data_IF_070667033265
#
_entry.id   IF_070667033265
#
_cell.length_a   1.000
_cell.length_b   1.000
_cell.length_c   1.000
_cell.angle_alpha   90.00
_cell.angle_beta   90.00
_cell.angle_gamma   90.00
#
_symmetry.space_group_name_H-M   'P 1'
#
loop_
_entity.id
_entity.type
_entity.pdbx_description
1 polymer ?
#
# COMPACT_ATOMS: atom_id res chain seq x y z
N UNK A 1 24.40 20.41 40.44
CA UNK A 1 22.59 20.62 40.31
C UNK A 1 21.49 20.21 41.23
N UNK A 2 20.85 20.55 41.16
CA UNK A 2 19.36 20.20 41.95
C UNK A 2 18.17 19.49 41.15
N UNK A 3 17.85 18.59 41.28
CA UNK A 3 16.77 18.25 40.38
C UNK A 3 15.42 18.73 40.52
N UNK A 4 14.59 19.71 39.84
CA UNK A 4 13.43 20.62 40.13
C UNK A 4 12.39 19.89 40.54
N UNK A 5 12.83 18.55 40.22
CA UNK A 5 10.96 17.47 40.24
C UNK A 5 11.04 16.87 41.46
N UNK A 6 12.46 16.21 42.13
CA UNK A 6 12.90 15.44 43.51
C UNK A 6 13.69 16.09 44.75
N UNK A 7 14.41 16.98 44.25
CA UNK A 7 15.67 17.67 44.55
C UNK A 7 16.93 17.17 44.82
N UNK A 8 16.96 16.50 44.74
CA UNK A 8 18.68 15.37 44.51
C UNK A 8 19.51 16.17 44.08
N UNK A 9 20.83 16.16 44.59
CA UNK A 9 21.92 16.24 43.73
C UNK A 9 22.24 15.81 42.21
N UNK A 10 22.53 16.35 41.48
CA UNK A 10 23.07 15.43 40.39
C UNK A 10 24.19 16.20 39.83
N UNK A 11 25.10 15.29 38.98
CA UNK A 11 26.26 15.63 38.27
C UNK A 11 25.94 16.94 37.29
N UNK A 12 26.48 17.48 36.89
CA UNK A 12 26.30 18.76 36.01
C UNK A 12 26.13 18.51 34.80
N UNK A 13 26.21 16.87 33.94
CA UNK A 13 26.37 16.87 32.85
C UNK A 13 25.17 15.87 32.75
N UNK A 14 24.65 15.44 34.05
CA UNK A 14 23.55 14.32 33.62
C UNK A 14 22.13 14.50 32.87
N UNK A 15 21.70 13.86 32.20
CA UNK A 15 20.72 14.16 31.19
C UNK A 15 19.52 13.77 31.91
N UNK A 16 19.68 12.86 32.73
CA UNK A 16 18.15 12.92 33.12
C UNK A 16 18.69 12.67 35.01
N UNK A 17 17.80 12.55 35.96
CA UNK A 17 17.75 12.34 37.18
C UNK A 17 18.17 10.79 37.89
N UNK A 18 18.97 10.20 38.43
CA UNK A 18 19.46 9.22 38.74
C UNK A 18 18.75 8.43 39.79
N UNK A 19 17.77 9.91 40.53
CA UNK A 19 16.52 8.99 42.17
C UNK A 19 15.65 9.18 40.93
N UNK A 20 14.77 9.79 40.34
CA UNK A 20 13.57 10.03 39.59
C UNK A 20 13.44 10.03 38.44
N UNK A 21 14.40 9.87 37.66
CA UNK A 21 14.44 9.46 36.22
C UNK A 21 14.06 10.98 35.46
N UNK A 22 13.50 12.11 36.02
CA UNK A 22 12.99 13.09 35.33
C UNK A 22 14.24 13.48 34.33
N UNK A 23 13.97 14.41 33.08
CA UNK A 23 15.00 14.81 32.36
C UNK A 23 15.16 16.23 33.16
N UNK A 24 16.79 16.06 32.95
CA UNK A 24 16.94 17.81 33.64
C UNK A 24 17.24 19.59 32.49
N UNK A 25 16.91 20.13 32.84
CA UNK A 25 16.07 21.07 32.23
C UNK A 25 17.05 21.61 31.96
N UNK A 26 17.54 22.32 30.38
CA UNK A 26 18.36 22.20 29.21
C UNK A 26 19.21 21.33 28.11
N UNK A 27 18.82 20.15 29.13
CA UNK A 27 19.23 18.99 27.81
C UNK A 27 18.14 19.10 26.65
N UNK A 28 18.45 19.43 25.82
CA UNK A 28 17.84 20.03 24.08
C UNK A 28 18.72 17.90 23.96
N UNK A 29 17.45 17.66 24.34
CA UNK A 29 17.87 15.67 23.48
C UNK A 29 18.03 16.45 22.20
N UNK A 30 18.91 16.40 21.37
CA UNK A 30 18.55 15.85 19.67
C UNK A 30 17.01 15.72 19.78
N UNK A 31 16.02 16.04 19.40
CA UNK A 31 14.83 14.96 19.14
C UNK A 31 15.33 14.95 17.67
N UNK A 32 15.38 13.47 17.70
CA UNK A 32 15.80 12.76 16.50
C UNK A 32 14.16 12.66 16.09
N UNK A 33 14.01 13.83 15.18
CA UNK A 33 12.90 13.30 14.30
C UNK A 33 13.37 12.83 13.34
N UNK A 34 12.64 11.52 13.80
CA UNK A 34 13.17 10.28 13.33
C UNK A 34 13.35 10.51 11.61
N UNK A 35 14.39 10.63 11.28
CA UNK A 35 15.29 10.76 9.85
C UNK A 35 13.97 10.31 9.09
N UNK A 36 12.82 11.29 8.40
CA UNK A 36 11.82 10.63 7.86
C UNK A 36 12.76 10.11 6.62
N UNK A 37 13.01 8.93 6.50
CA UNK A 37 13.60 8.02 5.22
C UNK A 37 13.17 8.56 3.78
N UNK A 38 13.95 9.17 3.47
CA UNK A 38 13.92 9.95 2.64
C UNK A 38 12.83 9.24 1.10
N UNK A 39 11.54 9.32 1.58
CA UNK A 39 10.32 8.25 0.55
C UNK A 39 10.99 8.65 -1.02
N UNK A 40 11.70 7.64 -1.62
CA UNK A 40 11.89 7.65 -3.00
C UNK A 40 10.29 7.32 -3.49
N UNK A 41 10.37 8.81 -4.69
CA UNK A 41 9.05 8.85 -5.11
C UNK A 41 8.69 7.80 -6.01
N UNK A 42 9.22 6.98 -6.15
CA UNK A 42 9.43 5.39 -7.18
C UNK A 42 8.38 4.49 -6.08
N UNK A 43 8.33 4.42 -5.13
CA UNK A 43 7.53 3.30 -4.72
C UNK A 43 5.81 3.86 -4.37
N UNK A 44 6.29 5.29 -4.31
CA UNK A 44 3.99 6.27 -4.15
C UNK A 44 3.84 5.87 -5.32
N UNK A 45 5.12 6.53 -6.70
CA UNK A 45 4.42 5.95 -8.19
C UNK A 45 3.40 4.97 -8.57
N UNK A 46 4.59 3.83 -8.24
CA UNK A 46 4.03 2.53 -8.41
C UNK A 46 2.62 2.18 -7.84
N UNK A 47 2.30 2.39 -6.50
CA UNK A 47 0.96 2.31 -5.40
C UNK A 47 0.36 3.44 -6.10
N UNK A 48 0.35 4.74 -6.63
CA UNK A 48 -0.74 5.43 -7.12
C UNK A 48 -0.93 4.68 -8.50
N UNK A 49 -0.48 4.45 -9.25
CA UNK A 49 -0.64 3.76 -11.08
C UNK A 49 -1.48 2.24 -10.48
N UNK A 50 -1.41 1.49 -9.64
CA UNK A 50 -1.75 0.49 -8.93
C UNK A 50 -3.71 1.01 -8.37
N UNK A 51 -3.57 2.07 -7.88
CA UNK A 51 -5.21 2.52 -7.58
C UNK A 51 -6.12 3.07 -9.02
N UNK A 52 -5.03 3.88 -9.42
CA UNK A 52 -5.66 4.14 -10.85
C UNK A 52 -6.28 3.26 -11.38
N UNK A 53 -5.25 2.37 -11.88
CA UNK A 53 -5.49 1.33 -12.42
C UNK A 53 -6.73 0.74 -12.54
N UNK A 54 -6.90 0.39 -10.89
CA UNK A 54 -7.96 -0.60 -10.53
C UNK A 54 -9.34 0.47 -10.08
N UNK A 55 -9.01 1.65 -10.22
CA UNK A 55 -10.49 2.20 -10.33
C UNK A 55 -11.10 2.54 -11.53
N UNK A 56 -10.12 2.46 -12.68
CA UNK A 56 -10.36 2.35 -13.95
C UNK A 56 -11.07 1.20 -14.35
N UNK A 57 -10.64 0.14 -13.99
CA UNK A 57 -10.80 -1.01 -13.96
C UNK A 57 -11.88 -0.87 -12.97
N UNK A 58 -12.40 -0.80 -11.94
CA UNK A 58 -13.96 -0.68 -11.34
C UNK A 58 -15.00 -0.28 -12.79
N UNK A 59 -14.74 0.70 -13.02
CA UNK A 59 -15.70 1.45 -13.79
C UNK A 59 -16.24 1.21 -14.63
N UNK A 60 -14.86 0.53 -15.30
CA UNK A 60 -15.37 -0.07 -17.40
C UNK A 60 -16.22 -1.32 -16.71
N UNK A 61 -15.95 -2.50 -15.31
CA UNK A 61 -16.49 -3.25 -15.42
C UNK A 61 -17.77 -2.96 -14.50
N UNK A 62 -17.93 -1.81 -13.92
CA UNK A 62 -19.05 -1.46 -13.69
C UNK A 62 -20.08 -1.00 -14.49
N UNK A 63 -19.52 -0.58 -16.02
CA UNK A 63 -20.01 -0.27 -16.90
C UNK A 63 -20.98 -1.73 -17.73
N UNK A 64 -19.53 -3.12 -18.11
CA UNK A 64 -20.01 -3.94 -18.33
C UNK A 64 -20.92 -5.03 -17.54
N UNK A 65 -21.05 -4.86 -16.33
CA UNK A 65 -21.92 -5.48 -15.12
C UNK A 65 -23.31 -4.33 -15.92
N UNK A 66 -23.22 -3.53 -16.08
CA UNK A 66 -24.92 -2.45 -16.42
C UNK A 66 -24.98 -3.08 -18.13
N UNK A 67 -23.67 -2.93 -18.92
CA UNK A 67 -24.17 -3.17 -20.22
C UNK A 67 -25.01 -4.70 -20.70
N UNK A 68 -24.35 -5.88 -19.95
CA UNK A 68 -24.72 -6.68 -20.27
C UNK A 68 -26.62 -6.99 -19.22
N UNK A 69 -26.02 -6.58 -18.09
CA UNK A 69 -27.84 -6.29 -17.43
C UNK A 69 -28.48 -5.84 -18.61
N UNK A 70 -28.42 -4.48 -19.25
CA UNK A 70 -29.22 -3.59 -19.84
C UNK A 70 -29.59 -4.87 -21.44
N UNK A 71 -28.27 -5.35 -22.03
CA UNK A 71 -28.72 -6.25 -23.25
C UNK A 71 -29.92 -7.31 -22.63
N UNK A 72 -29.95 -7.58 -21.48
CA UNK A 72 -30.83 -8.71 -20.73
C UNK A 72 -31.99 -8.40 -20.67
N UNK A 73 -31.93 -6.88 -20.24
CA UNK A 73 -33.26 -6.85 -19.57
C UNK A 73 -34.26 -6.06 -21.20
N UNK A 74 -33.61 -6.05 -22.29
CA UNK A 74 -34.15 -5.35 -23.57
C UNK A 74 -34.46 -6.50 -24.49
N UNK A 75 -33.62 -7.61 -24.37
CA UNK A 75 -33.82 -8.88 -25.03
C UNK A 75 -35.04 -9.50 -24.76
N UNK A 76 -35.00 -9.67 -23.17
CA UNK A 76 -36.76 -10.20 -22.41
C UNK A 76 -37.55 -9.59 -22.73
N UNK A 77 -37.54 -8.46 -23.49
CA UNK A 77 -39.23 -7.59 -24.34
C UNK A 77 -39.58 -7.87 -25.43
N UNK A 78 -38.45 -8.38 -26.46
CA UNK A 78 -38.32 -8.73 -28.01
C UNK A 78 -38.16 -9.87 -28.11
N UNK A 79 -39.75 -10.71 -28.09
CA UNK A 79 -39.69 -12.00 -28.59
C UNK A 79 -38.82 -13.31 -28.68
N UNK A 80 -39.76 -14.58 -28.19
CA UNK A 80 -39.39 -16.09 -27.78
C UNK A 80 -38.42 -16.04 -29.32
N UNK A 81 -38.42 -15.60 -30.41
CA UNK A 81 -37.96 -16.45 -31.35
C UNK A 81 -36.82 -15.52 -32.37
N UNK A 82 -35.53 -16.82 -32.05
CA UNK A 82 -34.53 -16.87 -33.11
C UNK A 82 -33.67 -16.01 -32.16
N UNK A 83 -32.51 -17.30 -32.08
CA UNK A 83 -30.95 -17.31 -31.94
C UNK A 83 -30.81 -17.12 -30.64
N UNK A 84 -30.05 -18.35 -30.04
CA UNK A 84 -29.00 -18.50 -28.54
C UNK A 84 -27.92 -18.28 -28.80
N UNK A 85 -27.79 -17.41 -30.02
CA UNK A 85 -26.51 -16.68 -29.70
C UNK A 85 -26.10 -15.48 -29.01
N UNK A 86 -27.14 -14.85 -29.13
CA UNK A 86 -26.86 -13.26 -28.22
C UNK A 86 -27.63 -13.66 -26.79
N UNK A 87 -28.35 -14.88 -26.54
CA UNK A 87 -28.40 -15.10 -25.20
C UNK A 87 -27.15 -14.79 -24.71
N UNK A 88 -26.15 -15.67 -25.19
CA UNK A 88 -24.63 -15.86 -24.82
C UNK A 88 -24.03 -14.98 -24.43
N UNK A 89 -24.05 -13.87 -25.44
CA UNK A 89 -23.45 -12.81 -24.93
C UNK A 89 -22.98 -11.66 -23.97
N UNK A 90 -25.03 -11.95 -23.78
CA UNK A 90 -25.41 -10.91 -22.50
C UNK A 90 -24.80 -11.86 -21.37
N UNK A 91 -24.74 -12.98 -21.15
CA UNK A 91 -24.00 -13.62 -19.88
C UNK A 91 -22.58 -13.74 -19.81
N UNK A 92 -22.16 -13.83 -20.77
CA UNK A 92 -20.38 -13.31 -20.95
C UNK A 92 -19.94 -12.12 -20.66
N UNK A 93 -20.33 -11.03 -21.18
CA UNK A 93 -20.41 -9.67 -20.35
C UNK A 93 -20.58 -9.71 -19.41
N UNK A 94 -21.78 -10.21 -18.33
CA UNK A 94 -21.63 -10.24 -17.12
C UNK A 94 -20.82 -11.26 -16.31
N UNK A 95 -20.36 -11.90 -16.63
CA UNK A 95 -19.35 -12.87 -15.87
C UNK A 95 -18.12 -12.22 -16.27
N UNK A 96 -17.53 -11.49 -17.13
CA UNK A 96 -16.27 -11.10 -17.91
C UNK A 96 -16.31 -9.84 -16.78
N UNK A 97 -17.36 -8.85 -16.37
CA UNK A 97 -17.63 -7.67 -15.49
C UNK A 97 -17.74 -8.22 -14.22
N UNK A 98 -18.26 -9.31 -13.59
CA UNK A 98 -17.85 -9.49 -12.48
C UNK A 98 -16.13 -9.41 -12.25
N UNK A 99 -15.59 -10.78 -12.81
CA UNK A 99 -14.48 -11.31 -12.81
C UNK A 99 -13.49 -9.78 -12.89
N UNK A 100 -13.74 -8.90 -13.66
CA UNK A 100 -13.18 -7.51 -14.05
C UNK A 100 -13.00 -6.75 -12.13
N UNK A 101 -14.32 -6.95 -11.95
CA UNK A 101 -14.39 -6.22 -10.49
C UNK A 101 -13.55 -6.62 -9.80
N UNK A 102 -13.57 -7.91 -9.48
CA UNK A 102 -13.20 -9.01 -8.47
C UNK A 102 -11.14 -8.60 -8.36
N UNK A 103 -10.66 -8.51 -9.55
CA UNK A 103 -9.58 -8.29 -9.78
C UNK A 103 -9.25 -6.99 -9.61
N UNK A 104 -10.15 -5.77 -10.02
CA UNK A 104 -9.67 -4.15 -9.80
C UNK A 104 -9.60 -4.33 -8.53
N UNK A 105 -10.86 -5.16 -7.57
CA UNK A 105 -11.05 -4.47 -5.76
C UNK A 105 -9.66 -4.98 -5.22
N UNK A 106 -8.85 -6.55 -6.00
CA UNK A 106 -7.75 -7.20 -5.05
C UNK A 106 -6.31 -5.87 -5.68
N UNK A 107 -6.49 -5.51 -6.79
CA UNK A 107 -5.57 -4.29 -6.95
C UNK A 107 -5.45 -3.21 -5.83
N UNK A 108 -6.37 -2.58 -5.47
CA UNK A 108 -6.64 -1.13 -4.88
C UNK A 108 -6.18 -2.08 -3.84
N UNK A 109 -7.12 -3.15 -3.12
CA UNK A 109 -5.90 -3.94 -1.92
C UNK A 109 -4.48 -4.05 -1.93
N UNK A 110 -3.71 -4.22 -3.02
CA UNK A 110 -2.85 -4.13 -3.40
C UNK A 110 -1.96 -2.96 -2.89
N UNK A 111 -2.47 -2.08 -3.71
CA UNK A 111 -1.72 -0.69 -3.96
C UNK A 111 -2.09 -0.06 -2.47
N UNK A 112 -2.74 -0.55 -1.47
CA UNK A 112 -2.93 0.17 0.05
C UNK A 112 -2.11 -0.39 0.89
N UNK A 113 -2.04 -1.76 0.67
CA UNK A 113 -0.92 -2.55 1.56
C UNK A 113 0.43 -2.18 1.10
N UNK A 114 0.64 -1.79 -0.02
CA UNK A 114 1.74 -1.36 -0.99
C UNK A 114 2.51 0.46 -0.08
N UNK A 115 1.64 1.12 0.06
CA UNK A 115 1.69 1.73 0.95
C UNK A 115 1.73 1.93 2.64
N UNK A 116 1.65 0.55 3.34
CA UNK A 116 1.56 0.01 4.66
C UNK A 116 3.02 -0.33 4.75
N UNK A 117 3.46 -0.79 3.59
CA UNK A 117 4.81 -1.55 3.44
C UNK A 117 4.66 -2.66 4.67
N UNK A 118 3.90 -3.54 4.86
CA UNK A 118 4.08 -4.97 5.90
C UNK A 118 3.78 -5.88 4.97
N UNK A 119 3.67 -5.85 3.80
CA UNK A 119 3.85 -7.36 3.03
C UNK A 119 3.93 -6.92 1.42
N UNK A 120 4.84 -7.12 0.75
CA UNK A 120 5.80 -7.55 -0.33
C UNK A 120 4.55 -8.53 -1.38
N UNK A 121 4.24 -9.14 -0.75
CA UNK A 121 3.86 -10.04 -1.29
C UNK A 121 2.24 -9.71 -2.05
N UNK A 122 1.21 -9.22 -1.38
CA UNK A 122 0.17 -8.45 -1.08
C UNK A 122 0.16 -7.81 -2.74
N UNK A 123 1.22 -6.88 -2.57
CA UNK A 123 1.93 -5.89 -3.87
C UNK A 123 1.75 -6.79 -5.00
N UNK A 124 2.50 -7.34 -5.04
CA UNK A 124 2.69 -8.51 -6.40
C UNK A 124 1.72 -9.02 -6.82
N UNK A 125 0.67 -9.90 -6.09
CA UNK A 125 -0.49 -10.63 -6.14
C UNK A 125 -1.55 -8.96 -6.72
N UNK A 126 -1.70 -7.79 -6.34
CA UNK A 126 -2.57 -6.46 -6.63
C UNK A 126 -1.95 -6.03 -8.08
N UNK A 127 -0.42 -5.72 -8.50
CA UNK A 127 -0.23 -6.11 -9.67
C UNK A 127 -0.73 -7.10 -10.43
N UNK A 128 -0.61 -8.08 -10.65
CA UNK A 128 -0.73 -9.28 -11.34
C UNK A 128 -2.20 -9.25 -11.42
N UNK A 129 -2.92 -9.09 -10.63
CA UNK A 129 -4.78 -8.92 -10.64
C UNK A 129 -5.21 -7.68 -11.76
N UNK A 130 -4.31 -6.63 -11.64
CA UNK A 130 -4.54 -5.25 -12.70
C UNK A 130 -3.80 -5.91 -13.92
N UNK A 131 -3.34 -6.90 -14.50
CA UNK A 131 -2.84 -6.86 -15.38
C UNK A 131 -3.66 -8.32 -16.47
N UNK A 132 -4.24 -8.83 -15.66
CA UNK A 132 -5.36 -9.80 -16.25
C UNK A 132 -6.92 -8.54 -16.24
N UNK A 133 -7.15 -7.95 -15.38
CA UNK A 133 -7.81 -7.38 -15.73
C UNK A 133 -8.26 -5.98 -16.74
N UNK A 134 -6.91 -5.72 -17.15
CA UNK A 134 -6.84 -5.02 -18.36
C UNK A 134 -6.70 -5.67 -19.83
N UNK A 135 -6.86 -6.67 -20.06
CA UNK A 135 -6.79 -7.86 -21.50
C UNK A 135 -6.79 -7.00 -22.42
N UNK A 136 -7.72 -6.07 -23.10
CA UNK A 136 -8.15 -5.42 -23.83
C UNK A 136 -7.62 -3.73 -24.06
N UNK A 137 -7.74 -3.03 -23.20
CA UNK A 137 -7.33 -1.55 -23.61
C UNK A 137 -6.51 -1.05 -22.75
N UNK A 138 -5.63 -1.63 -21.53
CA UNK A 138 -5.29 -0.96 -20.63
C UNK A 138 -3.74 -2.13 -20.17
N UNK A 139 -3.56 -2.93 -21.12
CA UNK A 139 -2.65 -3.78 -20.94
C UNK A 139 -1.28 -2.70 -20.36
N UNK A 140 -0.98 -1.67 -21.06
CA UNK A 140 0.33 -1.75 -20.80
C UNK A 140 0.90 -1.07 -19.80
N UNK A 141 0.05 0.28 -18.94
CA UNK A 141 -0.11 0.71 -17.63
C UNK A 141 -0.10 -0.83 -16.46
N UNK A 142 -0.40 -1.77 -17.13
CA UNK A 142 -0.08 -3.10 -15.83
C UNK A 142 1.00 -3.40 -15.70
N UNK A 143 1.88 -3.85 -16.53
CA UNK A 143 2.98 -3.85 -17.05
C UNK A 143 4.06 -2.89 -16.59
N UNK A 144 3.69 -1.62 -16.29
CA UNK A 144 5.15 -0.82 -16.38
C UNK A 144 5.06 -0.42 -15.01
N UNK A 145 3.03 -0.63 -14.10
CA UNK A 145 3.12 -0.89 -13.01
C UNK A 145 4.05 -2.25 -11.95
N UNK A 146 3.57 -3.35 -12.83
CA UNK A 146 4.50 -4.42 -12.45
C UNK A 146 6.16 -4.20 -12.33
N UNK A 147 6.84 -3.57 -13.12
CA UNK A 147 8.02 -3.25 -13.20
C UNK A 147 8.39 -2.30 -12.61
N UNK A 148 8.01 -1.12 -11.89
CA UNK A 148 7.61 -0.40 -11.05
C UNK A 148 7.62 -1.43 -9.79
N UNK A 149 6.48 -1.81 -9.45
CA UNK A 149 6.94 -2.25 -7.96
C UNK A 149 7.90 -3.50 -7.53
N UNK A 150 8.61 -4.13 -9.29
CA UNK A 150 9.73 -5.26 -8.88
C UNK A 150 10.99 -4.31 -8.53
N UNK A 151 11.04 -3.22 -8.86
CA UNK A 151 12.36 -2.92 -8.89
C UNK A 151 12.67 -1.91 -7.41
N UNK A 152 11.10 -1.61 -6.33
CA UNK A 152 11.09 -1.55 -5.32
C UNK A 152 11.29 -2.87 -4.26
N UNK A 153 11.30 -3.28 -4.69
CA UNK A 153 11.56 -5.11 -3.97
C UNK A 153 12.98 -4.37 -2.72
N UNK A 154 13.77 -4.19 -3.31
CA UNK A 154 15.21 -3.57 -2.26
C UNK A 154 14.58 -2.77 -1.16
N UNK A 155 13.76 -2.03 -1.53
CA UNK A 155 12.65 -1.00 -0.47
C UNK A 155 12.06 -1.76 0.89
N UNK A 156 11.83 -2.37 0.78
CA UNK A 156 10.78 -3.53 1.09
C UNK A 156 11.48 -4.39 2.07
N UNK A 157 12.92 -4.63 2.04
CA UNK A 157 13.74 -5.96 2.45
C UNK A 157 15.00 -5.02 3.08
N UNK A 158 15.39 -3.16 3.34
CA UNK A 158 15.52 -2.70 3.87
C UNK A 158 14.69 -2.32 4.95
N UNK A 159 14.80 -2.95 6.04
CA UNK A 159 14.24 -2.74 7.52
C UNK A 159 15.04 -1.60 7.84
N UNK A 160 14.68 -0.38 8.23
CA UNK A 160 15.10 0.51 8.74
C UNK A 160 15.80 -0.07 10.43
N UNK A 161 17.42 0.30 10.19
CA UNK A 161 18.45 -0.11 10.72
C UNK A 161 17.89 0.45 12.09
N UNK A 162 17.72 -0.25 13.18
CA UNK A 162 17.28 0.30 14.22
C UNK A 162 18.35 1.09 14.95
N UNK A 163 18.29 2.18 15.05
CA UNK A 163 19.12 2.78 15.83
C UNK A 163 20.04 2.09 16.54
N UNK A 164 20.93 1.44 16.23
CA UNK A 164 21.79 0.76 17.07
C UNK A 164 21.53 1.68 18.68
N UNK A 165 21.02 1.14 19.58
CA UNK A 165 20.66 1.03 20.91
C UNK A 165 22.31 1.57 21.13
N UNK A 166 22.81 2.83 21.12
CA UNK A 166 24.87 2.45 22.04
C UNK A 166 24.01 2.27 23.35
N UNK A 167 24.12 0.81 23.56
CA UNK A 167 24.56 0.17 24.63
C UNK A 167 26.17 0.60 24.31
N UNK A 168 26.43 1.81 25.01
CA UNK A 168 28.08 2.42 25.36
C UNK A 168 28.40 0.92 26.95
N UNK A 169 29.15 0.02 25.65
CA UNK A 169 29.75 -1.02 26.87
C UNK A 169 30.47 -0.49 27.42
N UNK A 170 29.97 -0.16 29.16
CA UNK A 170 31.01 0.83 29.77
C UNK A 170 31.89 -0.32 30.48
N UNK A 171 32.75 -0.45 29.81
CA UNK A 171 34.22 -0.89 30.49
C UNK A 171 33.95 -1.25 31.91
N UNK A 172 33.70 -1.94 32.39
CA UNK A 172 34.05 -1.95 34.16
C UNK A 172 35.53 -2.79 33.93
N UNK A 173 36.33 -1.98 34.14
CA UNK A 173 37.65 -2.04 34.60
C UNK A 173 38.04 -2.81 35.67
N UNK A 174 37.50 -3.88 36.33
CA UNK A 174 38.37 -4.17 37.41
C UNK A 174 39.95 -4.35 38.03
#
# INVERSE_FOLDING_TARGET
MYCSRCGSQTETNAAFCHRCGSPLFGYIYPTHKAAQPKRNGILIAGAVLCLVSGGIGILVGFFLVLGGLYYMYTDFSYDLSVTGFEEMIGATYLTIGIIAIVFSVLAIFGGIKTLKKSSFGWAIVGSIGAVFASFWLVMIPGIVACIFIIMSRKEFYNKPEQPETGVEQNNVIH
#
